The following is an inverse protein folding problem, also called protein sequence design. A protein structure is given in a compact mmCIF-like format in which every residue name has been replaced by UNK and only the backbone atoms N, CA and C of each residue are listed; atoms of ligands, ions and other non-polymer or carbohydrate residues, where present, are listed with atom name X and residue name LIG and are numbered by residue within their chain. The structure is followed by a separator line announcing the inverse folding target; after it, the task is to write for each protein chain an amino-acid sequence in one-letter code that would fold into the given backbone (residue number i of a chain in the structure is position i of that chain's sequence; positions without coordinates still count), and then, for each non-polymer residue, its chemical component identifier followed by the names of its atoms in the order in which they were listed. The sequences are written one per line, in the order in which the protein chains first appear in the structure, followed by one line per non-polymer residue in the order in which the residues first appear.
data_IF_580707234633
#
_entry.id   IF_580707234633
#
_cell.length_a   1.000
_cell.length_b   1.000
_cell.length_c   1.000
_cell.angle_alpha   90.00
_cell.angle_beta   90.00
_cell.angle_gamma   90.00
#
_symmetry.space_group_name_H-M   'P 1'
#
loop_
_entity.id
_entity.type
_entity.pdbx_description
1 polymer ?
#
# COMPACT_ATOMS: atom_id res chain seq x y z
N UNK A 1 75.85 -4.84 13.23
CA UNK A 1 74.86 -3.96 12.00
C UNK A 1 74.35 -4.80 11.64
N UNK A 2 73.04 -4.63 12.45
CA UNK A 2 71.56 -5.19 12.11
C UNK A 2 70.65 -4.25 12.36
N UNK A 3 70.11 -3.45 11.32
CA UNK A 3 68.84 -2.49 11.69
C UNK A 3 67.65 -3.27 11.49
N UNK A 4 67.32 -3.08 12.44
CA UNK A 4 65.81 -3.95 12.33
C UNK A 4 64.93 -2.87 11.77
N UNK A 5 64.79 -2.69 10.65
CA UNK A 5 63.35 -2.18 10.15
C UNK A 5 62.00 -2.42 10.93
N UNK A 6 61.32 -1.18 11.10
CA UNK A 6 60.09 -1.57 12.03
C UNK A 6 59.18 -1.72 10.65
N UNK A 7 57.93 -2.36 10.96
CA UNK A 7 57.16 -2.82 9.80
C UNK A 7 56.36 -2.14 9.71
N UNK A 8 56.27 -1.23 7.93
CA UNK A 8 55.24 -0.40 7.67
C UNK A 8 53.70 -0.75 8.25
N UNK A 9 53.17 0.17 8.55
CA UNK A 9 51.80 0.28 9.09
C UNK A 9 50.93 0.31 7.49
N UNK A 10 49.79 -0.85 7.73
CA UNK A 10 48.91 -1.21 6.71
C UNK A 10 48.44 0.20 5.98
N UNK A 11 48.20 0.03 4.60
CA UNK A 11 47.80 1.17 3.80
C UNK A 11 46.71 1.52 4.39
N UNK A 12 45.81 2.35 5.23
CA UNK A 12 44.39 2.96 5.58
C UNK A 12 43.54 2.55 4.01
N UNK A 13 42.70 1.97 4.28
CA UNK A 13 41.84 1.71 3.43
C UNK A 13 41.21 2.87 3.31
N UNK A 14 40.73 3.86 2.45
CA UNK A 14 40.05 5.14 2.46
C UNK A 14 38.62 5.13 3.45
N UNK A 15 38.65 5.77 4.20
CA UNK A 15 37.19 5.83 5.10
C UNK A 15 36.12 5.88 4.14
N UNK A 16 35.42 5.14 3.80
CA UNK A 16 34.15 5.43 3.03
C UNK A 16 33.10 6.28 3.41
N UNK A 17 33.37 7.47 3.33
CA UNK A 17 32.02 8.74 3.58
C UNK A 17 30.88 8.34 3.26
N UNK A 18 29.94 7.42 4.05
CA UNK A 18 28.74 7.25 3.70
C UNK A 18 27.81 7.99 4.07
N UNK A 19 28.32 9.75 3.86
CA UNK A 19 27.34 10.66 4.18
C UNK A 19 27.07 11.19 2.79
N UNK A 20 27.90 11.05 2.31
CA UNK A 20 27.57 11.84 0.73
C UNK A 20 27.29 10.70 -0.54
N UNK A 21 26.21 9.76 -1.04
CA UNK A 21 25.87 9.09 -1.43
C UNK A 21 25.81 9.81 -2.91
N UNK A 22 25.74 9.12 -4.13
CA UNK A 22 25.52 10.02 -4.67
C UNK A 22 23.87 10.21 -4.78
N UNK A 23 23.02 11.04 -5.36
CA UNK A 23 21.70 11.08 -5.67
C UNK A 23 21.49 10.38 -5.88
N UNK A 24 21.76 9.78 -7.34
CA UNK A 24 20.83 8.21 -7.83
C UNK A 24 20.81 6.78 -6.95
N UNK A 25 22.07 7.02 -6.07
CA UNK A 25 22.00 5.88 -5.02
C UNK A 25 21.06 5.81 -3.86
N UNK A 26 21.02 7.41 -3.18
CA UNK A 26 20.47 7.91 -2.85
C UNK A 26 18.93 7.31 -2.75
N UNK A 27 18.16 7.86 -4.07
CA UNK A 27 17.18 7.49 -4.50
C UNK A 27 16.71 5.96 -4.76
N UNK A 28 17.27 5.07 -5.07
CA UNK A 28 17.30 3.68 -4.84
C UNK A 28 17.51 3.19 -3.69
N UNK A 29 17.77 4.03 -2.55
CA UNK A 29 17.44 3.62 -1.38
C UNK A 29 16.02 3.85 -0.61
N UNK A 30 16.02 5.02 -0.76
CA UNK A 30 14.88 5.89 -0.72
C UNK A 30 13.64 5.24 -1.25
N UNK A 31 13.57 4.40 -2.78
CA UNK A 31 12.48 3.94 -3.58
C UNK A 31 12.44 2.22 -2.62
N UNK A 32 13.21 2.06 -1.57
CA UNK A 32 12.96 0.55 -0.71
C UNK A 32 11.83 0.93 0.34
N UNK A 33 11.62 2.31 0.78
CA UNK A 33 10.71 2.60 1.77
C UNK A 33 9.35 2.80 1.73
N UNK A 34 8.66 2.64 2.77
CA UNK A 34 7.08 3.06 2.65
C UNK A 34 7.06 4.45 2.72
N UNK A 35 5.92 4.81 2.48
CA UNK A 35 5.58 6.59 2.29
C UNK A 35 5.44 6.35 3.55
N UNK A 36 5.61 6.27 4.64
CA UNK A 36 5.57 6.63 6.34
C UNK A 36 6.75 6.89 6.40
N UNK A 37 7.85 5.82 6.35
CA UNK A 37 9.18 6.15 6.12
C UNK A 37 10.06 7.15 5.81
N UNK A 38 9.54 7.42 4.52
CA UNK A 38 9.66 8.71 3.97
C UNK A 38 9.23 9.93 4.80
N UNK A 39 7.77 10.12 4.60
CA UNK A 39 7.41 10.90 4.98
C UNK A 39 8.20 11.67 6.32
N UNK A 40 7.83 10.60 7.65
CA UNK A 40 8.40 11.06 8.74
C UNK A 40 9.65 10.56 9.10
N UNK A 41 10.62 9.78 8.19
CA UNK A 41 11.75 9.36 8.87
C UNK A 41 12.87 10.21 7.88
N UNK A 42 12.77 10.09 6.87
CA UNK A 42 13.42 9.45 5.19
C UNK A 42 14.15 11.17 5.36
N UNK A 43 12.98 11.83 4.91
CA UNK A 43 12.91 13.74 4.27
C UNK A 43 13.81 14.02 5.91
N UNK A 44 13.71 13.79 7.17
CA UNK A 44 14.66 14.67 8.28
C UNK A 44 15.90 14.17 8.28
N UNK A 45 16.49 13.37 7.59
CA UNK A 45 17.75 12.74 7.73
C UNK A 45 19.50 13.99 7.32
N UNK A 46 19.18 14.18 5.95
CA UNK A 46 19.78 14.91 5.92
C UNK A 46 19.33 15.99 4.72
N UNK A 47 19.73 17.09 4.22
CA UNK A 47 19.53 18.44 3.13
C UNK A 47 19.83 17.35 1.80
N UNK A 48 20.62 15.95 1.40
CA UNK A 48 20.11 15.69 0.42
C UNK A 48 19.23 15.01 -0.38
N UNK A 49 18.66 14.04 1.14
CA UNK A 49 17.65 13.06 0.95
C UNK A 49 16.23 13.96 1.24
N UNK A 50 16.28 14.97 2.02
CA UNK A 50 14.91 16.05 1.82
C UNK A 50 15.40 16.58 0.19
N UNK A 51 16.07 16.80 -0.50
CA UNK A 51 15.83 17.34 -2.05
C UNK A 51 15.48 16.00 -2.70
N UNK A 52 16.01 14.76 -2.41
CA UNK A 52 15.53 13.37 -2.95
C UNK A 52 14.06 13.37 -2.73
N UNK A 53 13.71 13.11 -1.68
CA UNK A 53 12.35 12.77 -1.54
C UNK A 53 11.01 14.00 -2.02
N UNK A 54 11.86 15.03 -2.26
CA UNK A 54 11.04 16.26 -2.96
C UNK A 54 11.29 16.22 -4.48
N UNK A 55 11.56 15.04 -5.25
CA UNK A 55 11.78 15.33 -6.24
C UNK A 55 10.29 13.93 -7.12
N UNK A 56 9.61 14.80 -8.01
CA UNK A 56 8.76 13.56 -8.32
C UNK A 56 8.63 11.98 -8.85
N UNK A 57 10.03 11.90 -9.10
CA UNK A 57 10.12 10.51 -9.67
C UNK A 57 9.97 9.48 -8.20
N UNK A 58 10.64 10.25 -7.19
CA UNK A 58 10.08 9.36 -6.48
C UNK A 58 8.81 8.82 -5.80
N UNK A 59 7.94 9.45 -6.06
CA UNK A 59 6.16 9.40 -5.90
C UNK A 59 5.67 8.58 -7.05
N UNK A 60 6.71 7.71 -7.97
CA UNK A 60 5.82 7.11 -8.88
C UNK A 60 5.40 5.50 -8.55
N UNK A 61 5.55 5.21 -7.05
CA UNK A 61 4.91 4.14 -6.60
C UNK A 61 4.71 4.59 -5.15
N UNK A 62 3.57 4.57 -4.70
CA UNK A 62 2.87 5.11 -3.21
C UNK A 62 2.52 3.14 -2.75
N UNK A 63 3.19 3.07 -1.48
CA UNK A 63 3.12 2.24 -1.00
C UNK A 63 2.98 2.57 0.20
N UNK A 64 1.16 2.51 0.71
CA UNK A 64 0.55 2.86 2.55
C UNK A 64 0.67 1.54 3.10
N UNK A 65 1.01 0.63 2.37
CA UNK A 65 1.13 -0.61 3.99
C UNK A 65 1.71 -0.49 5.04
N UNK A 66 0.97 -1.33 6.21
CA UNK A 66 1.93 -1.07 7.05
C UNK A 66 0.74 -0.01 8.35
N UNK A 67 0.05 0.65 8.26
CA UNK A 67 -0.84 1.11 8.99
C UNK A 67 -2.28 0.04 9.53
N UNK A 68 -1.86 -0.28 10.51
CA UNK A 68 -2.74 -0.62 11.70
C UNK A 68 -3.96 -0.09 11.75
N UNK A 69 -4.94 -0.26 11.92
CA UNK A 69 -5.81 1.02 12.19
C UNK A 69 -6.15 0.84 14.04
N UNK A 70 -5.28 0.78 14.51
CA UNK A 70 -4.76 0.21 16.09
C UNK A 70 -4.07 1.35 16.88
N UNK A 71 -3.36 2.12 15.94
CA UNK A 71 -2.43 2.96 16.62
C UNK A 71 -3.43 4.46 16.86
N UNK A 72 -3.98 4.26 17.78
CA UNK A 72 -4.88 5.17 18.26
C UNK A 72 -4.09 6.58 18.92
N UNK A 73 -2.71 6.51 19.33
CA UNK A 73 -1.78 7.74 19.86
C UNK A 73 -1.66 8.28 18.73
N UNK A 74 -1.49 7.90 17.34
CA UNK A 74 -1.71 9.30 16.33
C UNK A 74 -2.59 9.73 15.82
N UNK A 75 -3.15 11.13 16.15
CA UNK A 75 -3.93 11.43 15.14
C UNK A 75 -3.69 11.99 14.02
N UNK A 76 -2.87 11.28 13.08
CA UNK A 76 -2.23 11.28 12.19
C UNK A 76 -3.51 10.58 10.63
N UNK A 77 -4.04 12.21 10.24
CA UNK A 77 -4.80 11.99 8.94
C UNK A 77 -3.85 10.98 7.50
N UNK A 78 -3.97 9.78 7.80
CA UNK A 78 -3.46 8.80 6.74
C UNK A 78 -3.94 9.04 5.27
N UNK A 79 -5.36 9.41 5.08
CA UNK A 79 -5.77 10.04 4.20
C UNK A 79 -5.28 11.44 3.58
N UNK A 80 -4.77 12.51 4.46
CA UNK A 80 -3.63 13.66 4.36
C UNK A 80 -2.36 13.21 3.61
N UNK A 81 -1.79 12.24 4.32
CA UNK A 81 -0.54 11.87 3.77
C UNK A 81 -0.46 10.83 2.58
N UNK A 82 -1.13 10.57 2.33
CA UNK A 82 -1.93 9.45 0.75
C UNK A 82 -1.69 11.09 -0.17
N UNK A 83 -2.79 11.99 -0.09
CA UNK A 83 -3.58 12.94 -0.50
C UNK A 83 -1.92 13.89 -0.78
N UNK A 84 -1.24 14.38 -0.30
CA UNK A 84 0.22 14.71 -0.51
C UNK A 84 1.25 13.98 -1.34
N UNK A 85 1.28 12.82 -1.00
CA UNK A 85 2.21 11.76 -1.71
C UNK A 85 1.77 11.84 -3.39
N UNK A 86 0.10 11.77 -3.28
CA UNK A 86 -0.40 11.74 -4.74
C UNK A 86 -0.09 13.03 -5.32
N UNK A 87 0.18 14.74 -4.66
CA UNK A 87 0.28 15.77 -5.30
C UNK A 87 1.78 15.41 -5.67
N UNK A 88 2.12 15.46 -4.66
CA UNK A 88 4.01 15.35 -5.64
C UNK A 88 4.39 14.48 -6.19
N UNK A 89 3.88 13.33 -6.75
CA UNK A 89 3.91 12.72 -7.84
C UNK A 89 4.00 13.53 -9.16
N UNK A 90 2.82 15.06 -9.16
CA UNK A 90 2.95 15.96 -10.29
C UNK A 90 2.64 15.52 -11.40
N UNK A 91 1.65 13.85 -11.63
CA UNK A 91 1.03 13.59 -12.47
C UNK A 91 1.22 11.96 -12.94
N UNK A 92 2.81 11.69 -12.03
CA UNK A 92 3.55 10.62 -12.54
C UNK A 92 3.50 9.23 -11.80
N UNK A 93 2.32 9.34 -11.13
CA UNK A 93 2.30 7.72 -10.52
C UNK A 93 1.45 6.56 -11.37
N UNK A 94 2.27 5.84 -10.73
CA UNK A 94 1.99 4.55 -12.01
C UNK A 94 1.64 3.77 -11.03
N UNK A 95 2.02 3.45 -9.79
CA UNK A 95 1.65 2.39 -8.84
C UNK A 95 1.31 2.85 -7.16
N UNK A 96 -0.15 2.53 -6.88
CA UNK A 96 -0.19 3.12 -5.63
C UNK A 96 -1.18 1.81 -5.17
N UNK A 97 -0.36 1.37 -3.60
CA UNK A 97 -1.24 0.60 -2.73
C UNK A 97 -1.99 1.38 -1.46
N UNK A 98 -3.32 1.04 -1.04
CA UNK A 98 -4.11 1.75 -0.27
C UNK A 98 -4.47 0.74 0.65
N UNK A 99 -4.39 0.36 2.27
CA UNK A 99 -4.81 -0.39 2.72
C UNK A 99 -5.39 -0.02 3.86
N UNK A 100 -6.82 -0.48 4.32
CA UNK A 100 -7.63 -0.32 5.22
C UNK A 100 -8.15 1.76 5.17
N UNK A 101 -7.61 2.23 4.82
CA UNK A 101 -8.53 3.47 4.42
C UNK A 101 -8.78 4.15 3.20
N UNK A 102 -8.80 3.02 2.26
CA UNK A 102 -9.68 3.49 1.17
C UNK A 102 -11.03 4.31 0.92
N UNK A 103 -10.92 5.60 1.20
CA UNK A 103 -11.85 5.92 1.14
C UNK A 103 -13.10 6.91 -0.11
N UNK A 104 -14.17 6.56 -0.48
CA UNK A 104 -14.34 7.15 -1.71
C UNK A 104 -14.36 8.26 -2.36
N UNK A 105 -13.84 9.47 -1.00
CA UNK A 105 -13.30 11.08 -1.49
C UNK A 105 -11.87 10.51 -1.51
N UNK A 106 -11.15 9.64 -1.25
CA UNK A 106 -9.71 9.26 -1.43
C UNK A 106 -9.42 8.51 -2.62
N UNK A 107 -10.26 8.08 -2.94
CA UNK A 107 -10.18 7.37 -4.59
C UNK A 107 -10.79 8.26 -5.94
N UNK A 108 -11.65 9.28 -5.41
CA UNK A 108 -12.28 9.95 -6.14
C UNK A 108 -11.43 11.19 -6.30
N UNK A 109 -10.49 11.55 -5.07
CA UNK A 109 -9.61 12.49 -5.52
C UNK A 109 -8.41 11.51 -6.51
N UNK A 110 -7.76 10.91 -5.80
CA UNK A 110 -7.04 10.08 -7.16
C UNK A 110 -7.26 10.20 -8.56
N UNK A 111 -8.85 9.63 -8.47
CA UNK A 111 -9.42 9.73 -9.93
C UNK A 111 -9.82 11.21 -10.40
N UNK A 112 -9.81 12.05 -9.54
CA UNK A 112 -9.95 13.57 -10.42
C UNK A 112 -9.20 14.15 -11.07
N UNK A 113 -9.59 14.30 -12.60
CA UNK A 113 -8.49 15.08 -13.56
C UNK A 113 -8.63 16.62 -13.63
N UNK A 114 -10.20 16.79 -13.21
CA UNK A 114 -10.37 18.11 -12.96
C UNK A 114 -9.26 19.45 -12.65
N UNK A 115 -8.86 18.79 -11.03
CA UNK A 115 -7.81 19.97 -10.87
C UNK A 115 -6.56 19.66 -10.98
N UNK A 116 -6.01 19.98 -12.00
CA UNK A 116 -4.74 19.76 -12.85
C UNK A 116 -4.51 18.44 -13.07
N UNK A 117 -3.33 17.76 -13.77
CA UNK A 117 -3.37 16.74 -14.83
C UNK A 117 -2.69 15.42 -14.21
N UNK A 118 -2.90 15.04 -12.93
CA UNK A 118 -3.23 14.31 -12.20
C UNK A 118 -2.86 12.88 -12.45
N UNK A 119 -3.49 11.80 -13.32
CA UNK A 119 -3.12 10.72 -13.78
C UNK A 119 -3.79 9.79 -14.69
N UNK A 120 -2.90 10.23 -16.15
CA UNK A 120 -3.27 9.76 -17.20
C UNK A 120 -2.30 7.84 -17.26
N UNK A 121 -1.21 7.87 -16.24
CA UNK A 121 0.01 6.81 -16.79
C UNK A 121 -0.56 5.78 -15.23
N UNK A 122 -1.70 5.82 -14.53
CA UNK A 122 -1.59 4.79 -13.46
C UNK A 122 -2.37 3.27 -14.11
N UNK A 123 -1.20 2.55 -13.89
CA UNK A 123 -1.07 1.32 -14.64
C UNK A 123 -1.54 0.01 -13.50
N UNK A 124 -1.08 0.55 -12.28
CA UNK A 124 -1.37 -0.33 -11.21
C UNK A 124 -1.97 -0.08 -9.86
N UNK A 125 -3.20 -0.70 -9.53
CA UNK A 125 -3.64 0.20 -8.16
C UNK A 125 -4.36 -1.36 -7.24
N UNK A 126 -3.57 -1.23 -6.08
CA UNK A 126 -3.88 -1.96 -4.85
C UNK A 126 -4.62 -1.29 -3.98
N UNK A 127 -6.29 -2.09 -3.67
CA UNK A 127 -6.80 -1.64 -2.57
C UNK A 127 -7.62 -3.30 -1.62
N UNK A 128 -7.44 -2.96 0.12
CA UNK A 128 -8.35 -3.32 0.25
C UNK A 128 -9.79 -2.77 0.09
N UNK A 129 -11.11 -4.03 -0.13
CA UNK A 129 -12.38 -3.76 -0.27
C UNK A 129 -12.93 -3.49 1.20
N UNK A 130 -13.02 -1.97 1.14
CA UNK A 130 -13.70 -1.36 1.55
C UNK A 130 -14.01 -0.15 1.31
N UNK A 131 -13.97 0.02 0.21
CA UNK A 131 -14.40 1.31 -1.00
C UNK A 131 -15.78 0.73 -1.34
N UNK A 132 -16.30 1.94 -1.67
CA UNK A 132 -17.46 2.04 -1.93
C UNK A 132 -17.58 1.53 -3.55
N UNK A 133 -18.67 1.06 -4.36
CA UNK A 133 -18.71 0.37 -5.75
C UNK A 133 -18.42 1.88 -6.28
N UNK A 134 -19.17 3.08 -5.86
CA UNK A 134 -18.67 4.33 -7.01
C UNK A 134 -17.49 4.62 -7.23
N UNK A 135 -16.54 4.96 -5.94
CA UNK A 135 -14.96 4.91 -6.17
C UNK A 135 -14.38 3.85 -7.04
N UNK A 136 -14.74 3.00 -7.24
CA UNK A 136 -13.97 1.95 -8.27
C UNK A 136 -14.58 2.14 -10.01
N UNK A 137 -15.92 2.32 -10.09
CA UNK A 137 -16.49 2.82 -11.06
C UNK A 137 -15.83 4.44 -11.59
N UNK A 138 -15.34 5.21 -10.97
CA UNK A 138 -14.42 6.49 -11.09
C UNK A 138 -13.43 6.12 -11.29
N UNK A 139 -12.65 5.04 -10.57
CA UNK A 139 -11.61 4.88 -11.02
C UNK A 139 -11.61 4.18 -12.06
N UNK A 140 -11.95 3.14 -13.02
CA UNK A 140 -12.51 2.85 -13.96
C UNK A 140 -12.17 3.77 -15.25
N UNK A 141 -12.91 4.91 -14.93
CA UNK A 141 -13.37 5.72 -16.09
C UNK A 141 -12.23 6.87 -15.91
N UNK A 142 -11.83 6.97 -15.22
CA UNK A 142 -10.54 7.64 -14.93
C UNK A 142 -8.96 7.34 -15.61
N UNK A 143 -9.12 5.91 -15.23
CA UNK A 143 -7.81 5.64 -15.40
C UNK A 143 -7.44 4.52 -16.54
N UNK A 144 -7.17 4.74 -17.74
CA UNK A 144 -7.50 3.80 -18.93
C UNK A 144 -6.57 3.14 -19.68
N UNK A 145 -5.13 3.37 -18.53
CA UNK A 145 -4.40 2.52 -19.23
C UNK A 145 -3.87 1.65 -17.53
N UNK A 146 -4.63 1.57 -16.42
CA UNK A 146 -4.77 0.75 -15.30
C UNK A 146 -4.82 -0.45 -16.30
N UNK A 147 -3.70 -1.62 -15.73
CA UNK A 147 -3.58 -2.52 -16.41
C UNK A 147 -3.21 -3.87 -15.35
N UNK A 148 -2.80 -3.62 -13.94
CA UNK A 148 -3.36 -4.27 -12.88
C UNK A 148 -3.85 -3.60 -11.60
N UNK A 149 -4.93 -4.71 -11.61
CA UNK A 149 -5.78 -4.53 -10.43
C UNK A 149 -6.27 -5.51 -9.46
N UNK A 150 -5.98 -5.13 -7.52
CA UNK A 150 -5.97 -5.53 -6.96
C UNK A 150 -7.07 -4.86 -5.72
N UNK A 151 -7.52 -6.40 -5.97
CA UNK A 151 -9.60 -5.33 -4.65
C UNK A 151 -9.72 -6.69 -3.84
N UNK A 152 -8.74 -6.86 -2.65
CA UNK A 152 -8.71 -8.08 -1.48
C UNK A 152 -9.78 -7.55 -0.61
N UNK A 153 -10.29 -8.47 -0.48
CA UNK A 153 -11.18 -8.07 0.92
C UNK A 153 -10.73 -9.46 2.22
N UNK A 154 -11.20 -8.75 3.22
CA UNK A 154 -11.15 -9.42 4.77
C UNK A 154 -11.86 -10.45 4.45
N UNK A 155 -10.76 -11.40 4.19
CA UNK A 155 -11.60 -12.99 4.05
C UNK A 155 -12.79 -13.33 5.66
N UNK A 156 -13.76 -13.26 5.22
CA UNK A 156 -15.19 -13.13 6.40
C UNK A 156 -15.01 -14.71 6.65
N UNK A 157 -15.57 -15.49 7.64
CA UNK A 157 -15.17 -16.50 7.71
C UNK A 157 -16.96 -16.53 7.81
N UNK A 158 -17.61 -15.82 7.18
CA UNK A 158 -19.07 -16.12 6.82
C UNK A 158 -19.40 -16.66 5.52
N UNK A 159 -19.10 -17.85 5.46
CA UNK A 159 -19.36 -18.59 3.85
C UNK A 159 -20.33 -18.14 3.30
N UNK A 160 -21.40 -17.57 3.91
CA UNK A 160 -22.69 -17.89 3.28
C UNK A 160 -23.36 -16.31 2.50
N UNK A 161 -22.53 -15.63 2.94
CA UNK A 161 -23.20 -14.10 2.45
C UNK A 161 -22.30 -14.01 -0.03
N UNK A 162 -22.95 -14.08 -0.65
CA UNK A 162 -22.94 -13.89 -1.72
C UNK A 162 -22.69 -12.41 -2.31
N UNK A 163 -21.65 -11.92 -3.07
CA UNK A 163 -21.92 -10.74 -3.79
C UNK A 163 -20.90 -10.52 -4.82
N UNK A 164 -22.08 -10.30 -5.77
CA UNK A 164 -21.24 -10.42 -7.30
C UNK A 164 -21.16 -8.65 -7.88
N UNK A 165 -21.24 -7.75 -7.27
CA UNK A 165 -21.50 -6.40 -7.33
C UNK A 165 -19.99 -5.55 -7.62
N UNK A 166 -18.77 -5.50 -7.07
CA UNK A 166 -17.38 -5.05 -7.27
C UNK A 166 -17.03 -6.13 -8.96
N UNK A 167 -17.55 -7.52 -8.80
CA UNK A 167 -17.23 -8.09 -10.20
C UNK A 167 -17.61 -7.65 -11.40
N UNK A 168 -19.11 -6.98 -10.95
CA UNK A 168 -19.83 -6.19 -12.45
C UNK A 168 -19.37 -5.06 -12.63
N UNK A 169 -18.84 -3.86 -11.48
CA UNK A 169 -17.96 -3.04 -11.62
C UNK A 169 -16.80 -3.21 -12.54
N UNK A 170 -15.92 -4.61 -11.96
CA UNK A 170 -14.89 -4.49 -12.83
C UNK A 170 -14.92 -4.97 -14.15
N UNK A 171 -15.94 -5.82 -14.66
CA UNK A 171 -16.19 -6.17 -15.67
C UNK A 171 -17.30 -5.06 -16.57
N UNK A 172 -17.52 -3.90 -16.27
CA UNK A 172 -17.94 -2.77 -16.56
C UNK A 172 -16.75 -1.87 -16.85
N UNK A 173 -15.72 -1.51 -16.56
CA UNK A 173 -15.33 -0.61 -16.29
C UNK A 173 -13.89 -0.59 -16.50
N UNK A 174 -12.97 -1.75 -16.38
CA UNK A 174 -11.99 -2.08 -16.75
C UNK A 174 -11.50 -2.90 -17.88
N UNK A 175 -11.68 -2.73 -19.38
CA UNK A 175 -12.02 -3.91 -20.53
C UNK A 175 -10.23 -3.97 -20.69
N UNK A 176 -9.05 -3.30 -20.48
CA UNK A 176 -8.11 -3.23 -20.79
C UNK A 176 -7.74 -3.82 -20.10
N UNK A 177 -7.80 -4.57 -18.68
CA UNK A 177 -6.96 -5.28 -17.84
C UNK A 177 -6.21 -6.51 -18.09
N UNK A 178 -5.55 -6.69 -17.78
CA UNK A 178 -4.49 -7.70 -17.80
C UNK A 178 -3.97 -8.54 -16.17
N UNK A 179 -3.77 -8.06 -15.17
CA UNK A 179 -4.15 -8.54 -13.64
C UNK A 179 -4.92 -8.52 -13.02
N UNK A 180 -5.67 -9.20 -12.55
CA UNK A 180 -6.57 -9.13 -11.72
C UNK A 180 -6.23 -9.69 -10.46
N UNK A 181 -6.06 -9.46 -8.99
CA UNK A 181 -6.02 -10.10 -7.87
C UNK A 181 -7.18 -9.86 -7.18
N UNK A 182 -8.15 -10.66 -6.99
CA UNK A 182 -9.56 -10.87 -6.30
C UNK A 182 -9.54 -11.77 -4.76
N UNK A 183 -8.86 -11.41 -3.55
CA UNK A 183 -8.82 -12.59 -2.70
C UNK A 183 -9.61 -12.16 -1.88
N UNK A 184 -9.97 -12.98 -1.32
CA UNK A 184 -11.60 -13.44 -0.41
C UNK A 184 -12.61 -13.27 -0.32
N UNK A 185 -13.02 -12.40 -1.52
CA UNK A 185 -14.03 -11.65 -2.23
C UNK A 185 -15.03 -12.98 -2.56
N UNK A 186 -16.65 -12.62 -2.04
CA UNK A 186 -18.07 -13.09 -2.26
C UNK A 186 -18.16 -13.64 -3.62
N UNK A 187 -18.05 -13.01 -4.38
CA UNK A 187 -18.23 -13.11 -5.45
C UNK A 187 -18.12 -15.04 -6.27
N UNK A 188 -19.28 -14.96 -6.87
CA UNK A 188 -19.99 -16.32 -7.53
C UNK A 188 -19.30 -16.84 -8.52
N UNK A 189 -19.84 -17.93 -9.65
CA UNK A 189 -19.46 -17.85 -10.45
C UNK A 189 -19.88 -17.63 -11.53
N UNK A 190 -21.59 -16.59 -11.41
CA UNK A 190 -21.67 -15.53 -12.08
C UNK A 190 -20.73 -13.87 -12.07
N UNK A 191 -20.14 -13.80 -10.81
CA UNK A 191 -19.36 -12.49 -10.98
C UNK A 191 -18.11 -12.45 -11.76
N UNK A 192 -17.77 -14.10 -11.41
CA UNK A 192 -16.67 -14.64 -12.13
C UNK A 192 -16.66 -14.63 -13.57
N UNK A 193 -18.04 -15.09 -14.13
CA UNK A 193 -18.51 -14.96 -16.06
C UNK A 193 -18.51 -13.66 -16.13
N UNK A 194 -18.85 -12.69 -14.93
CA UNK A 194 -18.93 -11.21 -15.73
C UNK A 194 -17.31 -10.86 -16.05
N UNK A 195 -16.51 -11.23 -15.01
CA UNK A 195 -15.09 -10.66 -15.44
C UNK A 195 -14.61 -10.92 -16.41
N UNK A 196 -14.60 -12.22 -16.65
CA UNK A 196 -14.12 -12.83 -18.40
C UNK A 196 -14.33 -12.05 -19.15
N UNK A 197 -15.94 -11.70 -18.82
CA UNK A 197 -16.95 -11.60 -20.00
C UNK A 197 -16.11 -10.11 -20.78
N UNK A 198 -15.76 -9.14 -19.45
CA UNK A 198 -15.62 -7.98 -19.57
C UNK A 198 -14.29 -7.53 -19.46
N UNK A 199 -13.58 -8.32 -18.98
CA UNK A 199 -11.89 -7.94 -19.23
C UNK A 199 -11.09 -8.99 -20.29
N UNK A 200 -11.45 -8.94 -21.38
CA UNK A 200 -11.46 -10.21 -22.74
C UNK A 200 -9.69 -9.86 -22.81
N UNK A 201 -8.80 -9.45 -22.70
CA UNK A 201 -7.30 -9.23 -22.46
C UNK A 201 -6.60 -9.31 -20.67
N UNK A 202 -7.38 -10.30 -20.11
CA UNK A 202 -6.62 -10.87 -18.98
C UNK A 202 -5.94 -12.09 -19.07
N UNK A 203 -4.82 -11.34 -18.05
CA UNK A 203 -3.44 -12.85 -18.85
C UNK A 203 -3.32 -13.36 -17.35
N UNK A 204 -3.92 -12.83 -16.37
CA UNK A 204 -2.90 -13.24 -14.72
C UNK A 204 -4.70 -13.08 -14.17
N UNK A 205 -5.63 -13.95 -12.93
CA UNK A 205 -5.96 -13.94 -12.27
C UNK A 205 -5.89 -14.62 -11.12
N UNK A 206 -5.94 -13.59 -9.69
CA UNK A 206 -5.70 -14.47 -8.39
C UNK A 206 -7.27 -14.29 -7.84
N UNK A 207 -7.83 -15.80 -7.75
CA UNK A 207 -9.08 -15.84 -6.53
C UNK A 207 -8.99 -16.39 -5.40
N UNK A 208 -7.26 -16.50 -5.22
CA UNK A 208 -7.24 -17.13 -3.40
C UNK A 208 -8.04 -16.72 -2.39
N UNK A 209 -8.83 -17.60 -1.75
CA UNK A 209 -10.01 -17.81 -0.84
C UNK A 209 -11.51 -17.15 -1.18
N UNK A 210 -11.80 -16.96 -2.60
CA UNK A 210 -12.92 -16.84 -2.88
C UNK A 210 -13.57 -18.01 -2.87
N UNK A 211 -14.29 -18.02 -2.22
CA UNK A 211 -14.70 -19.91 -1.70
C UNK A 211 -16.41 -20.27 -2.24
N UNK A 212 -16.96 -19.37 -2.67
CA UNK A 212 -18.32 -19.07 -3.40
C UNK A 212 -17.83 -19.78 -4.85
N UNK A 213 -16.82 -20.03 -6.13
CA UNK A 213 -16.47 -19.84 -6.64
C UNK A 213 -16.37 -21.47 -6.83
N UNK A 214 -17.24 -22.14 -7.52
CA UNK A 214 -17.02 -23.65 -8.04
C UNK A 214 -16.33 -23.71 -9.54
N UNK A 215 -14.81 -24.67 -9.17
CA UNK A 215 -13.90 -24.44 -10.52
C UNK A 215 -13.91 -25.88 -11.15
N UNK A 216 -15.46 -26.64 -10.98
CA UNK A 216 -16.15 -27.93 -11.85
C UNK A 216 -16.73 -27.23 -12.47
N UNK A 217 -16.22 -27.67 -14.20
CA UNK A 217 -17.54 -27.19 -15.33
C UNK A 217 -16.68 -26.15 -16.36
N UNK A 218 -17.94 -25.95 -16.94
CA UNK A 218 -17.37 -25.15 -18.30
C UNK A 218 -16.85 -23.76 -17.92
N UNK A 219 -16.94 -22.95 -16.70
CA UNK A 219 -16.84 -21.94 -16.51
C UNK A 219 -14.88 -22.59 -15.72
N UNK A 220 -14.96 -23.31 -15.44
CA UNK A 220 -13.42 -23.62 -15.33
C UNK A 220 -12.59 -24.20 -16.10
N UNK A 221 -12.85 -24.41 -16.99
CA UNK A 221 -12.22 -24.69 -18.51
C UNK A 221 -11.67 -23.95 -19.02
N UNK A 222 -12.77 -23.00 -18.46
CA UNK A 222 -12.91 -21.61 -19.92
C UNK A 222 -11.66 -20.68 -19.07
N UNK A 223 -11.78 -20.48 -17.57
CA UNK A 223 -10.82 -20.15 -16.98
C UNK A 223 -9.11 -20.66 -16.94
N UNK A 224 -8.88 -22.14 -17.41
CA UNK A 224 -8.07 -22.55 -17.71
C UNK A 224 -7.74 -22.31 -18.98
N UNK A 225 -8.40 -21.85 -20.19
CA UNK A 225 -8.15 -21.67 -21.21
C UNK A 225 -7.55 -20.23 -21.68
N UNK A 226 -8.84 -19.59 -21.14
CA UNK A 226 -8.23 -17.43 -20.91
C UNK A 226 -7.41 -17.30 -20.38
N UNK A 227 -7.06 -17.34 -19.05
CA UNK A 227 -5.90 -17.17 -18.21
C UNK A 227 -4.72 -18.00 -18.01
N UNK A 228 -3.43 -17.19 -18.17
CA UNK A 228 -2.49 -17.57 -18.31
C UNK A 228 -1.67 -18.06 -16.70
N UNK A 229 -2.05 -17.03 -16.30
CA UNK A 229 -1.53 -16.87 -14.69
C UNK A 229 -3.46 -17.44 -14.11
N UNK A 230 -3.23 -18.40 -13.38
CA UNK A 230 -4.40 -18.30 -12.28
C UNK A 230 -4.25 -19.33 -11.45
N UNK A 231 -4.58 -18.29 -10.33
CA UNK A 231 -4.61 -19.10 -8.88
C UNK A 231 -6.10 -18.69 -8.08
N UNK A 232 -6.65 -20.36 -7.97
CA UNK A 232 -7.48 -20.56 -7.31
C UNK A 232 -8.06 -20.44 -6.12
N UNK A 233 -9.49 -20.67 -5.40
CA UNK A 233 -9.56 -20.27 -4.39
C UNK A 233 -8.90 -20.89 -2.78
N UNK A 234 -8.24 -22.33 -3.63
CA UNK A 234 -8.12 -22.89 -2.39
C UNK A 234 -6.51 -23.28 -2.14
N UNK A 235 -5.56 -22.38 -3.61
CA UNK A 235 -4.01 -22.47 -3.34
C UNK A 235 -3.87 -21.60 -2.50
N UNK A 236 -2.14 -22.33 -2.11
CA UNK A 236 -1.68 -21.59 -1.05
C UNK A 236 -1.61 -20.26 -1.21
N UNK A 237 -1.88 -19.47 0.01
CA UNK A 237 -1.69 -18.04 -0.15
C UNK A 237 0.16 -17.90 0.61
N UNK A 238 0.94 -17.28 0.15
CA UNK A 238 2.06 -17.32 0.93
C UNK A 238 1.97 -16.38 2.39
N UNK A 239 2.53 -17.35 3.44
CA UNK A 239 2.61 -16.58 4.63
C UNK A 239 3.79 -15.15 4.35
N UNK A 240 2.14 -14.40 3.79
CA UNK A 240 3.16 -12.65 4.14
C UNK A 240 2.52 -11.97 4.33
N UNK A 241 3.15 -10.70 5.28
CA UNK A 241 2.83 -9.80 5.90
C UNK A 241 1.39 -8.84 5.41
N UNK A 242 0.95 -9.04 4.29
CA UNK A 242 -0.51 -8.96 3.83
C UNK A 242 -1.29 -9.26 5.01
N UNK A 243 -1.83 -10.56 5.63
CA UNK A 243 -2.40 -10.56 5.89
C UNK A 243 -2.24 -11.82 7.53
N UNK A 244 -1.93 -10.50 8.14
CA UNK A 244 -1.25 -10.67 9.72
C UNK A 244 -1.99 -11.68 10.69
N UNK A 245 -3.28 -12.24 9.94
CA UNK A 245 -4.15 -12.90 10.49
C UNK A 245 -4.04 -14.61 9.88
N UNK A 246 -3.75 -15.15 9.77
CA UNK A 246 -3.87 -16.30 8.92
C UNK A 246 -3.04 -17.66 10.37
N UNK A 247 -3.18 -18.00 11.39
CA UNK A 247 -3.48 -19.23 11.84
C UNK A 247 -3.84 -19.00 13.65
N UNK A 248 -4.97 -18.47 13.50
CA UNK A 248 -5.24 -18.87 15.09
C UNK A 248 -6.45 -20.52 14.95
N UNK A 249 -5.53 -21.51 15.09
CA UNK A 249 -5.88 -22.75 15.19
C UNK A 249 -6.83 -22.79 16.40
N UNK A 250 -8.03 -22.60 16.25
CA UNK A 250 -9.44 -22.69 17.22
C UNK A 250 -8.40 -23.72 18.63
N UNK A 251 -7.77 -23.71 19.54
CA UNK A 251 -8.03 -24.62 20.72
C UNK A 251 -6.90 -23.55 21.76
N UNK A 252 -7.14 -22.80 22.50
CA UNK A 252 -6.78 -22.62 24.02
C UNK A 252 -7.42 -21.92 24.82
N UNK A 253 -8.09 -22.21 25.86
CA UNK A 253 -9.13 -22.08 26.98
C UNK A 253 -8.78 -20.45 27.12
N UNK A 254 -10.23 -19.45 27.59
CA UNK A 254 -10.68 -18.39 27.84
C UNK A 254 -10.77 -19.05 29.86
N UNK A 255 -9.37 -19.22 30.03
CA UNK A 255 -9.19 -18.83 31.61
C UNK A 255 -9.42 -17.40 32.15
N UNK A 256 -11.21 -17.80 32.51
CA UNK A 256 -11.34 -16.26 33.39
C UNK A 256 -10.49 -16.13 34.81
N UNK A 257 -9.58 -16.49 34.71
CA UNK A 257 -8.87 -16.27 36.12
C UNK A 257 -7.59 -15.21 36.54
N UNK A 258 -6.99 -14.77 35.83
CA UNK A 258 -5.98 -13.90 35.07
C UNK A 258 -6.84 -12.23 35.46
N UNK A 259 -8.24 -12.22 35.52
CA UNK A 259 -8.66 -10.50 35.73
C UNK A 259 -9.27 -10.78 37.32
N UNK A 260 -7.66 -10.80 38.00
CA UNK A 260 -8.45 -11.10 39.68
C UNK A 260 -6.91 -10.06 40.58
N UNK A 261 -5.91 -9.95 39.86
CA UNK A 261 -4.87 -9.12 40.48
C UNK A 261 -3.98 -8.38 39.58
N UNK A 262 -4.34 -6.86 39.14
CA UNK A 262 -4.07 -5.77 39.58
C UNK A 262 -5.16 -4.51 39.59
N UNK A 263 -5.14 -4.04 40.73
CA UNK A 263 -6.00 -3.07 41.41
C UNK A 263 -5.11 -2.05 40.92
N UNK A 264 -5.17 -0.99 39.79
CA UNK A 264 -4.42 0.50 40.13
C UNK A 264 -5.40 1.80 40.17
N UNK A 265 -5.68 2.19 40.95
CA UNK A 265 -6.49 3.23 42.14
C UNK A 265 -6.98 4.43 40.76
N UNK A 266 -8.63 4.48 40.82
CA UNK A 266 -8.53 5.87 40.83
C UNK A 266 -7.68 7.43 41.20
N UNK A 267 -7.27 8.13 40.18
CA UNK A 267 -6.25 9.42 40.77
C UNK A 267 -7.05 10.79 39.78
N UNK A 268 -7.20 11.64 40.39
CA UNK A 268 -8.36 13.09 39.59
C UNK A 268 -6.99 13.91 39.26
N UNK A 269 -6.83 14.21 37.58
CA UNK A 269 -6.25 15.32 37.67
C UNK A 269 -5.99 15.16 36.00
N UNK A 270 -6.68 16.01 35.05
CA UNK A 270 -7.03 17.72 34.99
C UNK A 270 -6.31 18.40 34.03
N UNK A 271 -6.66 18.62 32.97
CA UNK A 271 -5.40 19.08 31.73
C UNK A 271 -4.24 18.62 31.36
N UNK A 272 -4.24 18.71 30.41
CA UNK A 272 -4.15 19.54 28.91
C UNK A 272 -4.43 19.08 27.44
N UNK A 273 -5.11 20.10 26.86
CA UNK A 273 -5.86 19.88 25.65
C UNK A 273 -3.98 20.05 24.86
N UNK A 274 -3.60 19.24 23.88
CA UNK A 274 -2.70 19.98 22.89
C UNK A 274 -3.19 19.65 21.69
N UNK A 275 -3.66 21.07 21.15
CA UNK A 275 -3.81 20.86 19.50
C UNK A 275 -2.17 20.82 19.08
N UNK A 276 -1.65 20.10 18.35
CA UNK A 276 -0.82 20.01 17.75
C UNK A 276 -1.43 20.98 15.91
N UNK A 277 -0.96 22.00 15.84
CA UNK A 277 -0.97 22.72 14.57
C UNK A 277 -0.52 22.21 13.22
N UNK A 278 -1.53 22.25 12.54
CA UNK A 278 -1.30 22.72 11.10
C UNK A 278 0.14 23.22 10.75
N UNK A 279 1.20 22.57 10.23
CA UNK A 279 2.04 22.95 8.97
C UNK A 279 2.75 22.23 8.64
N UNK A 280 2.90 21.30 7.22
CA UNK A 280 3.66 20.78 6.45
C UNK A 280 4.54 21.92 5.91
N UNK A 281 4.38 22.25 6.02
CA UNK A 281 5.23 24.35 4.37
C UNK A 281 5.87 24.64 5.53
N UNK A 282 5.77 24.59 6.93
CA UNK A 282 7.14 25.84 7.82
C UNK A 282 8.46 25.19 7.89
N UNK A 283 8.62 23.75 7.31
CA UNK A 283 10.38 23.38 7.09
C UNK A 283 11.01 23.73 6.37
N UNK A 284 10.31 24.57 5.45
CA UNK A 284 11.08 25.20 3.99
C UNK A 284 12.35 26.30 4.73
N UNK A 285 11.67 26.64 5.55
CA UNK A 285 12.43 28.14 5.87
C UNK A 285 14.13 27.51 6.69
N UNK A 286 13.97 26.62 7.24
CA UNK A 286 15.27 26.22 8.30
C UNK A 286 16.60 25.61 7.80
N UNK A 287 16.41 25.46 6.50
CA UNK A 287 18.18 25.19 5.58
C UNK A 287 18.77 26.18 5.22
N UNK A 288 17.59 26.93 4.83
CA UNK A 288 18.58 28.43 3.95
C UNK A 288 19.39 29.65 4.64
N UNK A 289 19.95 29.44 5.94
CA UNK A 289 20.11 30.43 6.84
C UNK A 289 21.57 29.70 6.57
N UNK A 290 22.19 29.25 6.90
CA UNK A 290 23.46 29.05 6.35
C UNK A 290 24.06 29.12 4.95
N UNK A 291 24.87 30.01 4.58
CA UNK A 291 26.06 30.52 4.08
C UNK A 291 25.89 31.95 3.57
N UNK A 292 25.70 32.71 4.26
CA UNK A 292 26.23 34.22 3.34
C UNK A 292 27.37 34.57 4.52
N UNK A 293 28.37 35.18 3.60
CA UNK A 293 29.40 35.60 4.46
C UNK A 293 30.72 34.25 4.74
#
# INVERSE_FOLDING_TARGET
MDSLLQPSSPPQQPYRDWVELPRDVTAMILSRLDTEEILNTARLVCSTWHSVCNDPSMWRSIDMRGFDGYCEELDYDIEKMCKYAVDRSCGGLIDINIEYFATDDLLSYIADREAVRKFPLLEELAILSCSSEKALEVVGHCCPLLRSLKVNDRAHKDFHTECNLEALIIAENFPHLHHLQILGNRLTNEGLQAILNGCPHLESLDLRKCFNIRTVGDLGKRCAEQIKDLRWPYDPTPISDDYPFSESSDEEDYDASIFSSLSWSDGPYGGDHYDFYDDFDDYEDYFDSRYDY
#
